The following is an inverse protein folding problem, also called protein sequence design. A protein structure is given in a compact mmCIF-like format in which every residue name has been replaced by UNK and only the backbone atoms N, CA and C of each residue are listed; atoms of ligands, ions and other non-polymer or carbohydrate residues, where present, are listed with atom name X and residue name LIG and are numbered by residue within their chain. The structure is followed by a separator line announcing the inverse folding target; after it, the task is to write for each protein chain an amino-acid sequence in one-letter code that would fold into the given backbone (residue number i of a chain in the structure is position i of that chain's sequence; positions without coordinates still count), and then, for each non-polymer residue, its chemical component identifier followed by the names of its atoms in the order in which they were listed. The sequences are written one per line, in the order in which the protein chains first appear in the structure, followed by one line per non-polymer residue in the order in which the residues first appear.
data_IF_673607751922
#
_entry.id   IF_673607751922
#
_cell.length_a   1.000
_cell.length_b   1.000
_cell.length_c   1.000
_cell.angle_alpha   90.00
_cell.angle_beta   90.00
_cell.angle_gamma   90.00
#
_symmetry.space_group_name_H-M   'P 1'
#
loop_
_entity.id
_entity.type
_entity.pdbx_description
1 polymer ?
2 non-polymer ?
3 non-polymer ?
4 water ?
#
# COMPACT_ATOMS: atom_id res chain seq x y z
N UNK A 1 6.14 26.60 -3.10
CA UNK A 1 7.31 26.88 -2.21
C UNK A 1 7.10 26.43 -0.78
N UNK A 2 5.83 26.40 -0.34
CA UNK A 2 5.50 25.96 1.01
C UNK A 2 4.97 24.53 0.97
N UNK A 3 5.65 23.64 1.69
CA UNK A 3 5.27 22.23 1.69
C UNK A 3 4.84 21.78 3.08
N UNK A 4 3.97 22.58 3.72
CA UNK A 4 3.47 22.28 5.05
C UNK A 4 2.20 21.44 4.93
N UNK A 5 2.21 20.21 5.50
CA UNK A 5 1.03 19.37 5.42
C UNK A 5 -0.03 19.81 6.42
N UNK A 6 -1.29 19.53 6.08
CA UNK A 6 -2.40 19.86 6.96
C UNK A 6 -3.26 18.61 6.94
N UNK A 7 -4.06 18.36 8.00
CA UNK A 7 -4.90 17.15 7.98
C UNK A 7 -5.69 16.95 6.68
N UNK A 8 -5.93 18.02 5.92
CA UNK A 8 -6.66 17.89 4.65
C UNK A 8 -5.91 17.07 3.59
N UNK A 9 -4.62 16.84 3.80
CA UNK A 9 -3.82 16.06 2.86
C UNK A 9 -3.99 14.53 3.06
N UNK A 10 -4.70 14.12 4.11
CA UNK A 10 -4.97 12.71 4.38
C UNK A 10 -3.73 11.85 4.62
N UNK A 11 -2.70 12.40 5.26
CA UNK A 11 -1.50 11.62 5.56
C UNK A 11 -1.68 10.85 6.86
N UNK A 12 -1.43 9.53 6.82
CA UNK A 12 -1.57 8.72 8.01
C UNK A 12 -0.31 7.87 8.24
N UNK A 13 -0.15 7.42 9.47
CA UNK A 13 1.02 6.64 9.88
C UNK A 13 0.59 5.51 10.79
N UNK A 14 1.29 4.39 10.70
CA UNK A 14 1.02 3.28 11.59
C UNK A 14 1.70 3.54 12.92
N UNK A 15 1.13 3.06 14.01
CA UNK A 15 1.74 3.24 15.32
C UNK A 15 3.09 2.55 15.33
N UNK A 16 3.18 1.45 14.59
CA UNK A 16 4.39 0.64 14.54
C UNK A 16 5.54 1.29 13.76
N UNK A 17 5.25 2.38 13.05
CA UNK A 17 6.25 3.06 12.25
C UNK A 17 7.14 3.94 13.11
N UNK A 18 6.63 5.09 13.54
CA UNK A 18 7.40 5.97 14.42
C UNK A 18 7.70 5.24 15.73
N UNK A 19 6.92 4.21 16.03
CA UNK A 19 7.13 3.44 17.25
C UNK A 19 8.15 2.31 17.11
N UNK A 20 8.75 2.13 15.93
CA UNK A 20 9.74 1.05 15.75
C UNK A 20 10.95 1.27 16.64
N UNK A 21 11.23 0.29 17.50
CA UNK A 21 12.36 0.39 18.43
C UNK A 21 13.75 0.13 17.85
N UNK A 22 13.83 -0.32 16.61
CA UNK A 22 15.13 -0.53 15.99
C UNK A 22 15.75 -1.91 16.11
N UNK A 23 14.97 -2.89 16.57
CA UNK A 23 15.49 -4.24 16.71
C UNK A 23 15.45 -4.90 15.35
N UNK A 24 16.61 -5.24 14.78
CA UNK A 24 16.64 -5.91 13.48
C UNK A 24 17.18 -7.35 13.65
N UNK A 25 17.38 -8.10 12.54
CA UNK A 25 17.81 -9.48 12.81
C UNK A 25 19.19 -9.63 13.44
N UNK A 26 20.01 -8.61 13.34
CA UNK A 26 21.37 -8.65 13.87
C UNK A 26 21.63 -7.67 15.01
N UNK A 27 20.59 -7.07 15.55
CA UNK A 27 20.81 -6.11 16.62
C UNK A 27 19.63 -5.83 17.53
N UNK A 28 19.95 -5.40 18.74
CA UNK A 28 18.93 -5.08 19.73
C UNK A 28 18.35 -3.70 19.47
N UNK A 29 17.29 -3.37 20.19
CA UNK A 29 16.63 -2.09 20.04
C UNK A 29 17.54 -0.92 20.41
N UNK A 30 17.42 0.19 19.67
CA UNK A 30 18.22 1.38 19.93
C UNK A 30 17.37 2.54 20.50
N UNK A 31 16.05 2.35 20.60
CA UNK A 31 15.16 3.38 21.13
C UNK A 31 14.17 2.77 22.13
N UNK A 32 13.65 3.58 23.05
CA UNK A 32 12.68 3.06 24.00
C UNK A 32 11.31 2.99 23.34
N UNK A 33 10.40 2.26 23.95
CA UNK A 33 9.05 2.12 23.42
C UNK A 33 8.29 3.44 23.57
N UNK A 34 7.47 3.74 22.57
CA UNK A 34 6.65 4.96 22.59
C UNK A 34 5.23 4.61 23.02
N UNK A 35 4.67 5.47 23.86
CA UNK A 35 3.30 5.29 24.32
C UNK A 35 2.42 5.68 23.13
N UNK A 36 1.49 4.81 22.71
CA UNK A 36 0.63 5.16 21.57
C UNK A 36 0.04 6.57 21.70
N UNK A 37 -0.26 6.99 22.93
CA UNK A 37 -0.79 8.33 23.17
C UNK A 37 0.22 9.43 22.77
N UNK A 38 1.50 9.20 23.02
CA UNK A 38 2.51 10.20 22.65
C UNK A 38 2.68 10.28 21.14
N UNK A 39 2.60 9.14 20.47
CA UNK A 39 2.73 9.12 19.02
C UNK A 39 1.57 9.88 18.39
N UNK A 40 0.37 9.70 18.93
CA UNK A 40 -0.79 10.41 18.38
C UNK A 40 -0.59 11.92 18.50
N UNK A 41 -0.11 12.36 19.66
CA UNK A 41 0.11 13.79 19.89
C UNK A 41 1.21 14.37 19.00
N UNK A 42 2.32 13.66 18.90
CA UNK A 42 3.46 14.11 18.08
C UNK A 42 3.13 14.16 16.58
N UNK A 43 2.39 13.17 16.10
CA UNK A 43 2.01 13.13 14.70
C UNK A 43 1.02 14.24 14.38
N UNK A 44 0.09 14.48 15.29
CA UNK A 44 -0.90 15.53 15.11
C UNK A 44 -0.18 16.87 14.94
N UNK A 45 0.86 17.07 15.74
CA UNK A 45 1.62 18.31 15.68
C UNK A 45 2.32 18.50 14.34
N UNK A 46 2.64 17.39 13.68
CA UNK A 46 3.36 17.41 12.41
C UNK A 46 2.45 17.64 11.21
N UNK A 47 1.15 17.57 11.45
CA UNK A 47 0.20 17.80 10.37
C UNK A 47 -0.45 16.56 9.81
N UNK A 48 -0.26 15.43 10.49
CA UNK A 48 -0.87 14.17 10.07
C UNK A 48 -2.40 14.22 10.24
N UNK A 49 -3.10 13.37 9.48
CA UNK A 49 -4.57 13.27 9.52
C UNK A 49 -5.04 12.16 10.46
N UNK A 50 -4.26 11.10 10.58
CA UNK A 50 -4.66 10.00 11.44
C UNK A 50 -3.60 8.95 11.64
N UNK A 51 -3.98 7.89 12.32
CA UNK A 51 -3.08 6.79 12.60
C UNK A 51 -3.75 5.46 12.31
N UNK A 52 -2.95 4.40 12.26
CA UNK A 52 -3.44 3.05 12.02
C UNK A 52 -2.76 2.15 13.04
N UNK A 53 -3.29 0.95 13.23
CA UNK A 53 -2.69 0.06 14.21
C UNK A 53 -2.98 -1.40 13.96
N UNK A 54 -2.16 -2.23 14.59
CA UNK A 54 -2.38 -3.67 14.63
C UNK A 54 -2.98 -3.82 16.01
N UNK A 55 -3.83 -4.82 16.21
CA UNK A 55 -4.37 -5.05 17.54
C UNK A 55 -3.26 -5.04 18.60
N UNK A 56 -2.17 -5.76 18.32
CA UNK A 56 -1.08 -5.86 19.28
C UNK A 56 -0.24 -4.62 19.53
N UNK A 57 -0.43 -3.56 18.74
CA UNK A 57 0.33 -2.33 18.96
C UNK A 57 -0.38 -1.56 20.07
N UNK A 58 -1.70 -1.67 20.06
CA UNK A 58 -2.55 -0.93 20.99
C UNK A 58 -2.81 -1.70 22.27
N UNK A 59 -3.09 -2.99 22.15
CA UNK A 59 -3.38 -3.84 23.29
C UNK A 59 -2.32 -4.93 23.40
N UNK A 60 -1.40 -4.84 24.40
CA UNK A 60 -0.35 -5.86 24.52
C UNK A 60 -0.92 -7.26 24.51
N UNK A 61 -0.22 -8.17 23.84
CA UNK A 61 -0.69 -9.54 23.75
C UNK A 61 -0.89 -10.13 25.15
N UNK A 62 -2.02 -10.81 25.31
CA UNK A 62 -2.34 -11.43 26.59
C UNK A 62 -3.12 -10.57 27.57
N UNK A 63 -3.41 -9.32 27.19
CA UNK A 63 -4.14 -8.42 28.09
C UNK A 63 -5.52 -8.90 28.48
N UNK A 64 -5.84 -8.73 29.76
CA UNK A 64 -7.16 -9.10 30.27
C UNK A 64 -8.17 -8.10 29.68
N UNK A 65 -9.44 -8.49 29.60
CA UNK A 65 -10.47 -7.64 29.02
C UNK A 65 -10.60 -6.27 29.69
N UNK A 66 -10.04 -6.12 30.90
CA UNK A 66 -10.12 -4.86 31.62
C UNK A 66 -8.94 -3.98 31.23
N UNK A 67 -7.74 -4.55 31.22
CA UNK A 67 -6.56 -3.81 30.82
C UNK A 67 -6.80 -3.33 29.39
N UNK A 68 -7.39 -4.21 28.59
CA UNK A 68 -7.72 -3.91 27.20
C UNK A 68 -8.57 -2.65 27.13
N UNK A 69 -9.64 -2.61 27.93
CA UNK A 69 -10.53 -1.44 27.96
C UNK A 69 -9.78 -0.16 28.31
N UNK A 70 -8.87 -0.25 29.28
CA UNK A 70 -8.11 0.90 29.71
C UNK A 70 -7.20 1.42 28.59
N UNK A 71 -6.61 0.51 27.83
CA UNK A 71 -5.73 0.90 26.72
C UNK A 71 -6.54 1.60 25.63
N UNK A 72 -7.72 1.09 25.33
CA UNK A 72 -8.56 1.71 24.32
C UNK A 72 -9.05 3.09 24.77
N UNK A 73 -9.43 3.21 26.03
CA UNK A 73 -9.94 4.46 26.58
C UNK A 73 -8.90 5.59 26.48
N UNK A 74 -7.66 5.29 26.86
CA UNK A 74 -6.59 6.29 26.80
C UNK A 74 -6.34 6.70 25.35
N UNK A 75 -6.41 5.72 24.46
CA UNK A 75 -6.16 5.95 23.04
C UNK A 75 -7.23 6.85 22.47
N UNK A 76 -8.49 6.52 22.78
CA UNK A 76 -9.63 7.30 22.31
C UNK A 76 -9.56 8.74 22.79
N UNK A 77 -9.10 8.94 24.03
CA UNK A 77 -9.01 10.29 24.57
C UNK A 77 -7.98 11.12 23.81
N UNK A 78 -6.88 10.49 23.41
CA UNK A 78 -5.83 11.18 22.66
C UNK A 78 -6.36 11.59 21.29
N UNK A 79 -7.21 10.75 20.70
CA UNK A 79 -7.81 11.04 19.40
C UNK A 79 -8.78 12.20 19.54
N UNK A 80 -9.52 12.22 20.64
CA UNK A 80 -10.49 13.28 20.88
C UNK A 80 -9.79 14.61 21.13
N UNK A 81 -8.65 14.54 21.81
CA UNK A 81 -7.89 15.74 22.15
C UNK A 81 -7.18 16.36 20.94
N UNK A 82 -6.93 15.54 19.92
CA UNK A 82 -6.18 16.01 18.75
C UNK A 82 -6.98 16.13 17.44
N UNK A 83 -8.10 15.42 17.36
CA UNK A 83 -8.88 15.44 16.14
C UNK A 83 -8.42 14.38 15.14
N UNK A 84 -7.47 13.55 15.57
CA UNK A 84 -6.93 12.49 14.72
C UNK A 84 -7.94 11.36 14.49
N UNK A 85 -7.96 10.83 13.28
CA UNK A 85 -8.86 9.75 12.91
C UNK A 85 -8.09 8.43 12.82
N UNK A 86 -8.82 7.34 12.69
CA UNK A 86 -8.23 5.99 12.54
C UNK A 86 -8.90 5.36 11.32
N UNK A 87 -8.37 5.61 10.11
CA UNK A 87 -9.04 5.10 8.90
C UNK A 87 -8.82 3.64 8.57
N UNK A 88 -7.80 3.04 9.18
CA UNK A 88 -7.48 1.64 8.88
C UNK A 88 -6.93 0.93 10.10
N UNK A 89 -7.18 -0.37 10.17
CA UNK A 89 -6.69 -1.18 11.28
C UNK A 89 -6.33 -2.54 10.70
N UNK A 90 -5.50 -3.29 11.41
CA UNK A 90 -5.09 -4.60 10.94
C UNK A 90 -4.78 -5.53 12.11
N UNK A 91 -4.51 -6.79 11.82
CA UNK A 91 -4.22 -7.76 12.86
C UNK A 91 -2.77 -8.17 12.81
N UNK A 92 -2.19 -8.42 13.98
CA UNK A 92 -0.82 -8.94 14.00
C UNK A 92 -0.93 -10.46 14.05
N UNK A 93 -0.70 -11.10 12.92
CA UNK A 93 -0.75 -12.56 12.82
C UNK A 93 0.65 -13.03 12.45
N UNK A 94 1.66 -12.31 12.91
CA UNK A 94 3.04 -12.65 12.55
C UNK A 94 4.08 -12.67 13.66
N UNK A 95 3.89 -11.89 14.72
CA UNK A 95 4.90 -11.82 15.78
C UNK A 95 4.98 -13.01 16.73
N UNK A 96 3.84 -13.42 17.27
CA UNK A 96 3.84 -14.50 18.24
C UNK A 96 4.29 -15.84 17.67
N UNK A 97 5.13 -16.58 18.40
CA UNK A 97 5.62 -17.88 17.94
C UNK A 97 4.53 -18.83 17.44
N UNK A 98 3.31 -18.67 17.92
CA UNK A 98 2.25 -19.57 17.51
C UNK A 98 1.97 -19.44 16.03
N UNK A 99 2.30 -18.29 15.44
CA UNK A 99 2.06 -18.06 14.02
C UNK A 99 3.28 -18.35 13.15
N UNK A 100 4.23 -19.12 13.68
CA UNK A 100 5.46 -19.44 12.96
C UNK A 100 5.27 -20.09 11.60
N UNK A 101 4.16 -20.77 11.40
CA UNK A 101 3.88 -21.38 10.10
C UNK A 101 2.70 -20.72 9.44
N UNK A 102 2.33 -19.55 9.94
CA UNK A 102 1.21 -18.82 9.36
C UNK A 102 0.04 -18.64 10.30
N UNK A 103 -0.95 -17.91 9.81
CA UNK A 103 -2.15 -17.66 10.57
C UNK A 103 -3.29 -18.37 9.86
N UNK A 104 -3.77 -17.79 8.77
CA UNK A 104 -4.84 -18.39 7.99
C UNK A 104 -4.46 -19.66 7.27
N UNK A 105 -3.17 -19.83 6.95
CA UNK A 105 -2.72 -21.02 6.23
C UNK A 105 -1.72 -21.89 7.01
N UNK A 106 -1.73 -21.79 8.34
CA UNK A 106 -0.85 -22.64 9.14
C UNK A 106 -1.28 -24.09 8.90
N UNK A 107 -0.36 -25.05 8.95
CA UNK A 107 -0.74 -26.44 8.73
C UNK A 107 -1.63 -26.95 9.85
N UNK A 108 -1.40 -26.45 11.06
CA UNK A 108 -2.19 -26.83 12.22
C UNK A 108 -3.56 -26.16 12.18
N UNK A 109 -4.63 -26.95 12.09
CA UNK A 109 -6.00 -26.43 12.02
C UNK A 109 -6.38 -25.56 13.22
N UNK A 110 -5.93 -25.95 14.40
CA UNK A 110 -6.28 -25.17 15.59
C UNK A 110 -5.70 -23.76 15.59
N UNK A 111 -4.56 -23.57 14.92
CA UNK A 111 -3.95 -22.26 14.84
C UNK A 111 -4.73 -21.41 13.84
N UNK A 112 -5.24 -22.04 12.79
CA UNK A 112 -6.03 -21.33 11.80
C UNK A 112 -7.32 -20.80 12.43
N UNK A 113 -7.94 -21.61 13.29
CA UNK A 113 -9.16 -21.18 13.96
C UNK A 113 -8.85 -20.05 14.92
N UNK A 114 -7.73 -20.15 15.65
CA UNK A 114 -7.32 -19.10 16.58
C UNK A 114 -7.04 -17.79 15.84
N UNK A 115 -6.35 -17.87 14.70
CA UNK A 115 -6.05 -16.70 13.89
C UNK A 115 -7.33 -15.97 13.47
N UNK A 116 -8.36 -16.74 13.14
CA UNK A 116 -9.63 -16.16 12.72
C UNK A 116 -10.32 -15.42 13.88
N UNK A 117 -10.35 -16.05 15.05
CA UNK A 117 -10.98 -15.42 16.21
C UNK A 117 -10.28 -14.12 16.63
N UNK A 118 -8.95 -14.11 16.49
CA UNK A 118 -8.12 -12.95 16.87
C UNK A 118 -8.38 -11.81 15.92
N UNK A 119 -8.60 -12.14 14.66
CA UNK A 119 -8.89 -11.13 13.64
C UNK A 119 -10.27 -10.53 13.89
N UNK A 120 -11.27 -11.39 14.04
CA UNK A 120 -12.65 -10.96 14.24
C UNK A 120 -12.78 -10.00 15.43
N UNK A 121 -12.06 -10.31 16.50
CA UNK A 121 -12.08 -9.47 17.69
C UNK A 121 -11.57 -8.07 17.38
N UNK A 122 -10.56 -7.96 16.52
CA UNK A 122 -10.02 -6.65 16.18
C UNK A 122 -10.85 -5.93 15.13
N UNK A 123 -11.67 -6.67 14.39
CA UNK A 123 -12.57 -6.05 13.43
C UNK A 123 -13.63 -5.27 14.21
N UNK A 124 -14.16 -5.87 15.28
CA UNK A 124 -15.16 -5.21 16.10
C UNK A 124 -14.59 -3.90 16.62
N UNK A 125 -13.34 -3.96 17.06
CA UNK A 125 -12.68 -2.78 17.61
C UNK A 125 -12.46 -1.71 16.56
N UNK A 126 -12.02 -2.14 15.38
CA UNK A 126 -11.76 -1.21 14.28
C UNK A 126 -13.01 -0.43 13.89
N UNK A 127 -14.16 -1.11 13.88
CA UNK A 127 -15.41 -0.46 13.53
C UNK A 127 -15.76 0.55 14.62
N UNK A 128 -15.54 0.17 15.86
CA UNK A 128 -15.82 1.05 16.99
C UNK A 128 -15.04 2.35 16.87
N UNK A 129 -13.81 2.28 16.34
CA UNK A 129 -12.95 3.47 16.20
C UNK A 129 -13.14 4.22 14.88
N UNK A 130 -14.01 3.70 14.01
CA UNK A 130 -14.31 4.39 12.77
C UNK A 130 -13.47 4.02 11.56
N UNK A 131 -12.75 2.92 11.63
CA UNK A 131 -11.93 2.52 10.49
C UNK A 131 -12.81 2.10 9.33
N UNK A 132 -12.41 2.48 8.12
CA UNK A 132 -13.17 2.14 6.92
C UNK A 132 -12.55 0.96 6.19
N UNK A 133 -11.28 0.69 6.47
CA UNK A 133 -10.56 -0.38 5.80
C UNK A 133 -9.85 -1.26 6.80
N UNK A 134 -9.84 -2.56 6.53
CA UNK A 134 -9.16 -3.52 7.38
C UNK A 134 -8.12 -4.22 6.51
N UNK A 135 -6.85 -4.04 6.84
CA UNK A 135 -5.77 -4.63 6.05
C UNK A 135 -5.37 -6.01 6.57
N UNK A 136 -4.99 -6.87 5.64
CA UNK A 136 -4.52 -8.19 5.98
C UNK A 136 -3.18 -8.43 5.30
N UNK A 137 -2.11 -8.58 6.09
CA UNK A 137 -0.79 -8.85 5.54
C UNK A 137 -0.39 -10.24 6.04
N UNK A 138 -0.42 -11.23 5.14
CA UNK A 138 -0.08 -12.59 5.52
C UNK A 138 1.43 -12.82 5.53
N UNK A 139 2.12 -12.12 6.42
CA UNK A 139 3.56 -12.23 6.50
C UNK A 139 4.12 -13.62 6.79
N UNK A 140 3.36 -14.46 7.48
CA UNK A 140 3.83 -15.80 7.82
C UNK A 140 3.22 -16.88 6.92
N UNK A 141 2.40 -16.50 5.95
CA UNK A 141 1.78 -17.48 5.05
C UNK A 141 2.77 -17.80 3.93
N UNK A 142 3.38 -18.99 3.98
CA UNK A 142 4.35 -19.33 2.96
C UNK A 142 5.22 -20.48 3.39
N UNK A 143 6.45 -20.52 2.90
CA UNK A 143 7.36 -21.60 3.23
C UNK A 143 8.81 -21.34 2.88
N UNK A 144 9.70 -22.11 3.49
CA UNK A 144 11.13 -22.03 3.17
C UNK A 144 11.50 -23.23 2.30
N UNK A 145 10.67 -24.28 2.34
CA UNK A 145 10.93 -25.50 1.56
C UNK A 145 9.69 -25.98 0.80
N UNK A 146 9.92 -26.70 -0.30
CA UNK A 146 8.82 -27.13 -1.14
C UNK A 146 7.77 -28.09 -0.63
N UNK A 147 8.15 -29.03 0.22
CA UNK A 147 7.18 -29.99 0.69
C UNK A 147 6.36 -29.56 1.88
N UNK A 148 6.79 -28.49 2.54
CA UNK A 148 6.15 -28.00 3.75
C UNK A 148 4.75 -27.45 3.55
N UNK A 149 4.45 -27.05 2.32
CA UNK A 149 3.18 -26.40 2.04
C UNK A 149 2.64 -26.80 0.68
N UNK A 150 1.40 -27.30 0.65
CA UNK A 150 0.76 -27.64 -0.60
C UNK A 150 0.00 -26.35 -0.88
N UNK A 151 0.47 -25.60 -1.87
CA UNK A 151 -0.11 -24.29 -2.17
C UNK A 151 -1.57 -24.29 -2.56
N UNK A 152 -2.04 -25.33 -3.22
CA UNK A 152 -3.45 -25.39 -3.58
C UNK A 152 -4.31 -25.51 -2.33
N UNK A 153 -3.91 -26.37 -1.39
CA UNK A 153 -4.63 -26.50 -0.15
C UNK A 153 -4.53 -25.20 0.64
N UNK A 154 -3.37 -24.57 0.61
CA UNK A 154 -3.16 -23.31 1.33
C UNK A 154 -4.07 -22.21 0.76
N UNK A 155 -4.24 -22.18 -0.55
CA UNK A 155 -5.11 -21.18 -1.16
C UNK A 155 -6.56 -21.50 -0.80
N UNK A 156 -6.88 -22.78 -0.62
CA UNK A 156 -8.24 -23.15 -0.22
C UNK A 156 -8.49 -22.61 1.19
N UNK A 157 -7.49 -22.76 2.05
CA UNK A 157 -7.58 -22.29 3.43
C UNK A 157 -7.60 -20.75 3.51
N UNK A 158 -6.88 -20.08 2.61
CA UNK A 158 -6.84 -18.62 2.60
C UNK A 158 -8.21 -18.05 2.18
N UNK A 159 -8.81 -18.66 1.17
CA UNK A 159 -10.12 -18.25 0.68
C UNK A 159 -11.15 -18.54 1.76
N UNK A 160 -11.00 -19.69 2.42
CA UNK A 160 -11.93 -20.06 3.48
C UNK A 160 -11.95 -18.96 4.55
N UNK A 161 -10.77 -18.52 4.94
CA UNK A 161 -10.62 -17.49 5.96
C UNK A 161 -11.26 -16.18 5.54
N UNK A 162 -10.88 -15.67 4.37
CA UNK A 162 -11.43 -14.42 3.87
C UNK A 162 -12.94 -14.49 3.65
N UNK A 163 -13.43 -15.64 3.21
CA UNK A 163 -14.87 -15.80 3.00
C UNK A 163 -15.60 -15.71 4.36
N UNK A 164 -15.03 -16.32 5.38
CA UNK A 164 -15.64 -16.28 6.71
C UNK A 164 -15.62 -14.85 7.26
N UNK A 165 -14.56 -14.09 6.97
CA UNK A 165 -14.51 -12.72 7.44
C UNK A 165 -15.57 -11.91 6.72
N UNK A 166 -15.80 -12.23 5.46
CA UNK A 166 -16.81 -11.55 4.68
C UNK A 166 -18.20 -11.85 5.23
N UNK A 167 -18.45 -13.11 5.57
CA UNK A 167 -19.73 -13.52 6.13
C UNK A 167 -19.97 -12.80 7.46
N UNK A 168 -18.89 -12.58 8.22
CA UNK A 168 -18.98 -11.93 9.52
C UNK A 168 -19.37 -10.46 9.42
N UNK A 169 -18.62 -9.68 8.65
CA UNK A 169 -18.93 -8.27 8.52
C UNK A 169 -20.34 -8.05 7.96
N UNK A 170 -20.72 -8.82 6.95
CA UNK A 170 -22.04 -8.66 6.35
C UNK A 170 -23.17 -9.03 7.31
N UNK A 171 -22.91 -9.98 8.20
CA UNK A 171 -23.93 -10.39 9.16
C UNK A 171 -24.08 -9.35 10.26
N UNK A 172 -22.98 -8.67 10.59
CA UNK A 172 -22.98 -7.65 11.61
C UNK A 172 -23.43 -6.31 11.04
N UNK A 173 -23.50 -6.24 9.72
CA UNK A 173 -23.90 -5.01 9.06
C UNK A 173 -22.81 -3.94 9.09
N UNK A 174 -21.55 -4.35 9.18
CA UNK A 174 -20.47 -3.37 9.21
C UNK A 174 -20.21 -2.77 7.84
N UNK A 175 -19.75 -1.53 7.85
CA UNK A 175 -19.44 -0.81 6.63
C UNK A 175 -17.93 -0.69 6.64
N UNK A 176 -17.27 -1.80 6.34
CA UNK A 176 -15.83 -1.87 6.31
C UNK A 176 -15.43 -2.81 5.18
N UNK A 177 -14.32 -2.49 4.52
CA UNK A 177 -13.85 -3.31 3.42
C UNK A 177 -12.49 -3.87 3.80
N UNK A 178 -12.09 -4.95 3.14
CA UNK A 178 -10.79 -5.58 3.41
C UNK A 178 -9.79 -5.20 2.32
N UNK A 179 -8.51 -5.17 2.67
CA UNK A 179 -7.48 -4.87 1.69
C UNK A 179 -6.27 -5.77 1.95
N UNK A 180 -5.98 -6.63 0.99
CA UNK A 180 -4.87 -7.57 1.10
C UNK A 180 -3.58 -6.89 0.70
N UNK A 181 -2.56 -7.06 1.55
CA UNK A 181 -1.27 -6.46 1.28
C UNK A 181 -0.26 -7.51 0.86
N UNK A 182 0.17 -7.49 -0.41
CA UNK A 182 1.14 -8.48 -0.89
C UNK A 182 2.58 -8.19 -0.50
N UNK A 183 3.41 -9.22 -0.53
CA UNK A 183 4.84 -9.09 -0.25
C UNK A 183 5.42 -10.39 -0.78
N UNK A 184 6.52 -10.32 -1.53
CA UNK A 184 7.04 -11.56 -2.13
C UNK A 184 7.77 -12.51 -1.19
N UNK A 185 8.48 -11.95 -0.23
CA UNK A 185 9.26 -12.75 0.71
C UNK A 185 9.59 -11.92 1.93
N UNK A 186 10.11 -12.60 2.94
CA UNK A 186 10.51 -12.02 4.21
C UNK A 186 9.32 -11.62 5.09
N UNK A 187 9.04 -12.40 6.15
CA UNK A 187 10.01 -13.27 6.83
C UNK A 187 10.07 -14.72 6.32
N UNK A 188 9.08 -15.15 5.52
CA UNK A 188 9.10 -16.50 4.97
C UNK A 188 9.95 -16.48 3.69
N UNK A 189 10.49 -17.64 3.32
CA UNK A 189 11.30 -17.74 2.12
C UNK A 189 10.57 -17.27 0.88
N UNK A 190 9.30 -17.62 0.83
CA UNK A 190 8.38 -17.22 -0.24
C UNK A 190 7.03 -17.03 0.42
N UNK A 191 6.39 -15.91 0.17
CA UNK A 191 5.08 -15.61 0.75
C UNK A 191 3.97 -15.82 -0.27
N UNK A 192 2.82 -16.32 0.18
CA UNK A 192 1.69 -16.57 -0.71
C UNK A 192 1.07 -15.23 -1.12
N UNK A 193 0.59 -15.15 -2.37
CA UNK A 193 0.03 -13.90 -2.93
C UNK A 193 1.17 -12.88 -2.91
N UNK A 194 2.28 -13.20 -3.60
CA UNK A 194 3.49 -12.37 -3.57
C UNK A 194 3.49 -10.98 -4.20
N UNK A 195 2.55 -10.69 -5.09
CA UNK A 195 2.51 -9.37 -5.72
C UNK A 195 1.07 -8.90 -5.83
N UNK A 196 0.91 -7.63 -6.20
CA UNK A 196 -0.41 -7.06 -6.40
C UNK A 196 -1.21 -7.92 -7.39
N UNK A 197 -0.55 -8.43 -8.42
CA UNK A 197 -1.22 -9.26 -9.39
C UNK A 197 -1.83 -10.51 -8.78
N UNK A 198 -1.05 -11.25 -8.00
CA UNK A 198 -1.53 -12.48 -7.38
C UNK A 198 -2.69 -12.21 -6.44
N UNK A 199 -2.62 -11.10 -5.72
CA UNK A 199 -3.67 -10.71 -4.80
C UNK A 199 -4.98 -10.39 -5.54
N UNK A 200 -4.88 -9.63 -6.63
CA UNK A 200 -6.06 -9.28 -7.42
C UNK A 200 -6.72 -10.52 -8.00
N UNK A 201 -5.90 -11.46 -8.45
CA UNK A 201 -6.43 -12.68 -9.06
C UNK A 201 -7.15 -13.53 -8.02
N UNK A 202 -6.56 -13.59 -6.83
CA UNK A 202 -7.15 -14.37 -5.74
C UNK A 202 -8.52 -13.80 -5.32
N UNK A 203 -8.60 -12.48 -5.23
CA UNK A 203 -9.83 -11.79 -4.83
C UNK A 203 -11.04 -12.17 -5.68
N UNK A 204 -10.80 -12.38 -6.96
CA UNK A 204 -11.85 -12.74 -7.90
C UNK A 204 -12.44 -14.13 -7.64
N UNK A 205 -11.79 -14.91 -6.77
CA UNK A 205 -12.29 -16.25 -6.44
C UNK A 205 -13.01 -16.31 -5.09
N UNK A 206 -13.14 -15.18 -4.41
CA UNK A 206 -13.82 -15.12 -3.12
C UNK A 206 -15.32 -15.05 -3.37
N UNK A 207 -16.13 -15.45 -2.40
CA UNK A 207 -17.58 -15.43 -2.57
C UNK A 207 -18.15 -14.03 -2.81
N UNK A 208 -17.64 -13.03 -2.09
CA UNK A 208 -18.12 -11.64 -2.23
C UNK A 208 -16.95 -10.76 -2.63
N UNK A 209 -16.50 -10.84 -3.89
CA UNK A 209 -15.33 -10.05 -4.30
C UNK A 209 -15.41 -8.55 -4.08
N UNK A 210 -16.62 -8.00 -4.04
CA UNK A 210 -16.77 -6.55 -3.88
C UNK A 210 -16.26 -6.02 -2.55
N UNK A 211 -16.11 -6.90 -1.56
CA UNK A 211 -15.65 -6.49 -0.24
C UNK A 211 -14.13 -6.45 -0.13
N UNK A 212 -13.43 -6.93 -1.15
CA UNK A 212 -11.97 -7.00 -1.07
C UNK A 212 -11.21 -6.21 -2.11
N UNK A 213 -10.10 -5.62 -1.67
CA UNK A 213 -9.24 -4.88 -2.56
C UNK A 213 -7.81 -5.13 -2.15
N UNK A 214 -6.90 -4.29 -2.63
CA UNK A 214 -5.49 -4.44 -2.28
C UNK A 214 -4.94 -3.24 -1.53
N UNK A 215 -3.87 -3.49 -0.81
CA UNK A 215 -3.13 -2.48 -0.08
C UNK A 215 -1.67 -2.64 -0.50
N UNK A 216 -1.32 -2.17 -1.70
CA UNK A 216 0.05 -2.31 -2.19
C UNK A 216 1.04 -1.45 -1.42
N UNK A 217 2.29 -1.90 -1.33
CA UNK A 217 3.33 -1.14 -0.66
C UNK A 217 4.44 -0.95 -1.66
N UNK A 218 4.94 0.28 -1.75
CA UNK A 218 6.00 0.60 -2.69
C UNK A 218 7.14 -0.40 -2.62
N UNK A 219 7.73 -0.53 -1.43
CA UNK A 219 8.89 -1.40 -1.27
C UNK A 219 8.69 -2.87 -1.60
N UNK A 220 7.52 -3.41 -1.32
CA UNK A 220 7.24 -4.81 -1.58
C UNK A 220 7.27 -5.17 -3.06
N UNK A 221 6.64 -4.37 -3.92
CA UNK A 221 6.65 -4.70 -5.33
C UNK A 221 8.05 -4.55 -5.85
N UNK A 222 8.79 -3.59 -5.28
CA UNK A 222 10.15 -3.36 -5.70
C UNK A 222 11.11 -4.46 -5.23
N UNK A 223 10.70 -5.26 -4.26
CA UNK A 223 11.51 -6.39 -3.80
C UNK A 223 11.45 -7.51 -4.84
N UNK A 224 10.50 -7.38 -5.76
CA UNK A 224 10.34 -8.34 -6.85
C UNK A 224 10.82 -7.70 -8.16
N UNK A 225 11.37 -6.50 -8.05
CA UNK A 225 11.90 -5.78 -9.19
C UNK A 225 10.83 -5.25 -10.13
N UNK A 226 9.61 -5.14 -9.63
CA UNK A 226 8.51 -4.68 -10.46
C UNK A 226 8.33 -3.16 -10.46
N UNK A 227 7.59 -2.66 -11.45
CA UNK A 227 7.30 -1.25 -11.58
C UNK A 227 6.07 -0.95 -10.71
N UNK A 228 6.27 -0.25 -9.60
CA UNK A 228 5.16 0.06 -8.70
C UNK A 228 4.05 0.87 -9.37
N UNK A 229 4.37 2.01 -10.01
CA UNK A 229 3.30 2.77 -10.66
C UNK A 229 2.47 1.91 -11.62
N UNK A 230 3.10 0.99 -12.34
CA UNK A 230 2.36 0.11 -13.24
C UNK A 230 1.41 -0.78 -12.45
N UNK A 231 1.89 -1.32 -11.34
CA UNK A 231 1.07 -2.19 -10.52
C UNK A 231 -0.14 -1.46 -9.98
N UNK A 232 0.07 -0.20 -9.59
CA UNK A 232 -1.00 0.63 -9.06
C UNK A 232 -2.02 0.95 -10.15
N UNK A 233 -1.55 1.18 -11.38
CA UNK A 233 -2.46 1.45 -12.49
C UNK A 233 -3.36 0.25 -12.72
N UNK A 234 -2.82 -0.97 -12.56
CA UNK A 234 -3.64 -2.15 -12.77
C UNK A 234 -4.68 -2.28 -11.68
N UNK A 235 -4.29 -2.00 -10.44
CA UNK A 235 -5.22 -2.07 -9.33
C UNK A 235 -6.34 -1.04 -9.52
N UNK A 236 -5.99 0.16 -9.98
CA UNK A 236 -6.99 1.21 -10.24
C UNK A 236 -7.89 0.79 -11.40
N UNK A 237 -7.29 0.22 -12.44
CA UNK A 237 -8.02 -0.24 -13.62
C UNK A 237 -9.09 -1.23 -13.18
N UNK A 238 -8.77 -2.06 -12.19
CA UNK A 238 -9.72 -3.06 -11.69
C UNK A 238 -10.67 -2.53 -10.59
N UNK A 239 -10.49 -1.26 -10.17
CA UNK A 239 -11.31 -0.68 -9.12
C UNK A 239 -11.03 -1.26 -7.74
N UNK A 240 -9.80 -1.71 -7.53
CA UNK A 240 -9.42 -2.37 -6.28
C UNK A 240 -8.40 -1.66 -5.41
N UNK A 241 -8.07 -0.41 -5.70
CA UNK A 241 -7.12 0.28 -4.84
C UNK A 241 -7.86 0.89 -3.66
N UNK A 242 -8.02 0.08 -2.62
CA UNK A 242 -8.72 0.51 -1.41
C UNK A 242 -7.85 1.32 -0.44
N UNK A 243 -6.55 1.10 -0.47
CA UNK A 243 -5.63 1.76 0.44
C UNK A 243 -4.22 1.62 -0.15
N UNK A 244 -3.23 2.32 0.40
CA UNK A 244 -1.88 2.21 -0.13
C UNK A 244 -0.85 2.52 0.94
N UNK A 245 0.27 1.81 0.88
CA UNK A 245 1.39 2.00 1.83
C UNK A 245 2.54 2.64 1.08
N UNK A 246 2.94 3.83 1.55
CA UNK A 246 4.01 4.57 0.93
C UNK A 246 5.30 4.48 1.73
N UNK A 247 6.40 4.26 1.01
CA UNK A 247 7.72 4.22 1.62
C UNK A 247 8.78 4.17 0.51
N UNK A 248 10.01 3.84 0.89
CA UNK A 248 11.11 3.77 -0.05
C UNK A 248 11.87 2.45 0.08
N UNK A 249 12.45 2.00 -1.02
CA UNK A 249 13.19 0.76 -1.08
C UNK A 249 14.27 0.88 -2.14
N UNK A 250 15.47 0.45 -1.81
CA UNK A 250 16.57 0.49 -2.76
C UNK A 250 16.77 -0.86 -3.45
N UNK A 251 15.89 -1.20 -4.38
CA UNK A 251 16.05 -2.42 -5.15
C UNK A 251 15.71 -3.73 -4.49
N UNK A 252 16.28 -4.80 -5.04
CA UNK A 252 16.02 -6.16 -4.56
C UNK A 252 16.95 -6.59 -3.44
N UNK A 253 16.39 -6.57 -2.24
CA UNK A 253 17.07 -6.95 -1.01
C UNK A 253 16.00 -6.97 0.09
N UNK A 254 16.45 -7.02 1.33
CA UNK A 254 15.54 -7.04 2.48
C UNK A 254 14.59 -5.84 2.44
N UNK A 255 13.45 -5.98 3.12
CA UNK A 255 12.43 -4.93 3.18
C UNK A 255 12.95 -3.76 4.02
N UNK A 256 13.34 -2.67 3.35
CA UNK A 256 13.92 -1.51 4.02
C UNK A 256 12.97 -0.55 4.71
N UNK A 257 11.80 -0.32 4.13
CA UNK A 257 10.83 0.61 4.71
C UNK A 257 11.45 1.99 4.96
N UNK A 258 12.16 2.52 3.98
CA UNK A 258 12.75 3.85 4.10
C UNK A 258 11.62 4.87 4.04
N UNK A 259 11.90 6.10 4.44
CA UNK A 259 10.87 7.13 4.39
C UNK A 259 10.49 7.37 2.94
N UNK A 260 9.25 7.77 2.70
CA UNK A 260 8.78 7.99 1.34
C UNK A 260 9.60 9.08 0.65
N UNK A 261 9.99 8.82 -0.59
CA UNK A 261 10.82 9.76 -1.34
C UNK A 261 12.20 9.15 -1.49
N UNK A 262 12.61 8.40 -0.48
CA UNK A 262 13.90 7.71 -0.51
C UNK A 262 13.75 6.48 -1.40
N UNK A 263 14.87 5.85 -1.76
CA UNK A 263 14.80 4.71 -2.64
C UNK A 263 14.74 5.18 -4.09
N UNK A 264 13.76 4.69 -4.84
CA UNK A 264 13.58 5.06 -6.25
C UNK A 264 12.80 6.37 -6.37
N UNK A 265 13.52 7.47 -6.47
CA UNK A 265 12.88 8.79 -6.54
C UNK A 265 11.99 9.01 -7.76
N UNK A 266 12.43 8.54 -8.91
CA UNK A 266 11.62 8.72 -10.10
C UNK A 266 10.32 7.93 -10.01
N UNK A 267 10.38 6.72 -9.46
CA UNK A 267 9.17 5.91 -9.32
C UNK A 267 8.19 6.61 -8.37
N UNK A 268 8.73 7.32 -7.39
CA UNK A 268 7.91 8.06 -6.44
C UNK A 268 7.16 9.16 -7.18
N UNK A 269 7.86 9.83 -8.11
CA UNK A 269 7.28 10.92 -8.91
C UNK A 269 6.12 10.39 -9.77
N UNK A 270 6.37 9.29 -10.49
CA UNK A 270 5.34 8.70 -11.34
C UNK A 270 4.16 8.16 -10.55
N UNK A 271 4.42 7.71 -9.33
CA UNK A 271 3.36 7.20 -8.47
C UNK A 271 2.44 8.35 -8.05
N UNK A 272 3.02 9.45 -7.58
CA UNK A 272 2.22 10.59 -7.14
C UNK A 272 1.42 11.16 -8.32
N UNK A 273 2.06 11.22 -9.48
CA UNK A 273 1.39 11.71 -10.69
C UNK A 273 0.16 10.88 -10.97
N UNK A 274 0.29 9.56 -10.85
CA UNK A 274 -0.81 8.65 -11.10
C UNK A 274 -1.92 8.80 -10.05
N UNK A 275 -1.57 8.74 -8.77
CA UNK A 275 -2.56 8.86 -7.70
C UNK A 275 -3.35 10.15 -7.78
N UNK A 276 -2.67 11.24 -8.09
CA UNK A 276 -3.33 12.52 -8.20
C UNK A 276 -4.16 12.60 -9.49
N UNK A 277 -3.59 12.15 -10.60
CA UNK A 277 -4.31 12.19 -11.87
C UNK A 277 -5.55 11.32 -11.86
N UNK A 278 -5.45 10.19 -11.19
CA UNK A 278 -6.55 9.23 -11.12
C UNK A 278 -7.58 9.58 -10.07
N UNK A 279 -7.30 10.58 -9.24
CA UNK A 279 -8.24 10.96 -8.22
C UNK A 279 -8.39 9.97 -7.07
N UNK A 280 -7.29 9.37 -6.64
CA UNK A 280 -7.34 8.45 -5.50
C UNK A 280 -7.70 9.34 -4.30
N UNK A 281 -8.74 8.96 -3.57
CA UNK A 281 -9.22 9.76 -2.43
C UNK A 281 -9.01 9.12 -1.07
N UNK A 282 -8.27 8.01 -1.05
CA UNK A 282 -8.01 7.33 0.19
C UNK A 282 -6.86 7.96 0.95
N UNK A 283 -6.53 7.41 2.12
CA UNK A 283 -5.43 7.96 2.91
C UNK A 283 -4.07 7.74 2.25
N UNK A 284 -3.14 8.66 2.50
CA UNK A 284 -1.78 8.53 2.00
C UNK A 284 -1.03 8.01 3.22
N UNK A 285 -1.03 6.68 3.35
CA UNK A 285 -0.47 5.99 4.52
C UNK A 285 1.01 5.68 4.35
N UNK A 286 1.77 5.94 5.41
CA UNK A 286 3.19 5.67 5.40
C UNK A 286 3.52 4.48 6.27
N UNK A 287 4.16 3.48 5.67
CA UNK A 287 4.59 2.31 6.42
C UNK A 287 6.10 2.31 6.28
N UNK A 288 6.74 2.99 7.22
CA UNK A 288 8.19 3.16 7.17
C UNK A 288 8.79 2.95 8.54
N UNK A 289 10.10 2.79 8.56
CA UNK A 289 10.84 2.57 9.79
C UNK A 289 11.96 3.58 9.88
N UNK A 290 11.91 4.49 10.87
CA UNK A 290 13.03 5.43 10.95
C UNK A 290 14.30 4.64 11.33
N UNK A 291 15.38 4.75 10.53
CA UNK A 291 16.55 3.89 10.71
C UNK A 291 17.01 3.82 12.17
N UNK A 292 17.53 2.67 12.60
CA UNK A 292 17.94 2.51 14.00
C UNK A 292 19.11 3.39 14.44
N UNK A 293 19.67 4.14 13.50
CA UNK A 293 20.77 5.08 13.78
C UNK A 293 20.23 6.34 14.45
N UNK A 294 18.94 6.57 14.31
CA UNK A 294 18.31 7.79 14.82
C UNK A 294 17.79 7.75 16.24
N UNK A 295 17.77 8.93 16.86
CA UNK A 295 17.19 9.07 18.19
C UNK A 295 15.79 9.57 17.94
N UNK A 296 15.07 10.01 18.97
CA UNK A 296 13.70 10.48 18.75
C UNK A 296 13.56 11.70 17.86
N UNK A 297 14.53 12.61 17.91
CA UNK A 297 14.48 13.79 17.06
C UNK A 297 14.57 13.34 15.61
N UNK A 298 15.37 12.31 15.36
CA UNK A 298 15.50 11.76 14.02
C UNK A 298 14.24 11.06 13.55
N UNK A 299 13.51 10.46 14.48
CA UNK A 299 12.25 9.79 14.16
C UNK A 299 11.22 10.79 13.61
N UNK A 300 11.08 11.93 14.28
CA UNK A 300 10.10 12.93 13.83
C UNK A 300 10.54 13.63 12.54
N UNK A 301 11.85 13.77 12.37
CA UNK A 301 12.38 14.37 11.16
C UNK A 301 12.10 13.44 9.98
N UNK A 302 12.20 12.14 10.21
CA UNK A 302 11.95 11.16 9.15
C UNK A 302 10.46 11.13 8.79
N UNK A 303 9.60 11.18 9.81
CA UNK A 303 8.15 11.19 9.58
C UNK A 303 7.75 12.42 8.80
N UNK A 304 8.29 13.57 9.20
CA UNK A 304 7.99 14.83 8.53
C UNK A 304 8.49 14.78 7.09
N UNK A 305 9.62 14.12 6.88
CA UNK A 305 10.18 13.99 5.54
C UNK A 305 9.27 13.25 4.59
N UNK A 306 8.52 12.27 5.10
CA UNK A 306 7.59 11.50 4.29
C UNK A 306 6.57 12.42 3.64
N UNK A 307 5.91 13.22 4.47
CA UNK A 307 4.87 14.11 3.99
C UNK A 307 5.43 15.20 3.09
N UNK A 308 6.58 15.75 3.46
CA UNK A 308 7.22 16.80 2.67
C UNK A 308 7.51 16.33 1.26
N UNK A 309 8.10 15.15 1.14
CA UNK A 309 8.44 14.62 -0.17
C UNK A 309 7.22 14.38 -1.05
N UNK A 310 6.13 13.95 -0.44
CA UNK A 310 4.91 13.74 -1.20
C UNK A 310 4.42 15.08 -1.72
N UNK A 311 4.45 16.11 -0.88
CA UNK A 311 3.99 17.43 -1.31
C UNK A 311 4.85 18.06 -2.40
N UNK A 312 6.15 17.84 -2.36
CA UNK A 312 7.04 18.37 -3.39
C UNK A 312 6.75 17.67 -4.71
N UNK A 313 6.67 16.34 -4.68
CA UNK A 313 6.39 15.56 -5.89
C UNK A 313 5.02 15.89 -6.49
N UNK A 314 4.02 16.12 -5.64
CA UNK A 314 2.69 16.47 -6.09
C UNK A 314 2.77 17.78 -6.87
N UNK A 315 3.56 18.72 -6.36
CA UNK A 315 3.73 20.00 -7.01
C UNK A 315 4.38 19.80 -8.38
N UNK A 316 5.49 19.06 -8.40
CA UNK A 316 6.22 18.82 -9.63
C UNK A 316 5.40 18.06 -10.68
N UNK A 317 4.60 17.10 -10.25
CA UNK A 317 3.77 16.33 -11.17
C UNK A 317 2.69 17.21 -11.79
N UNK A 318 2.10 18.08 -10.98
CA UNK A 318 1.06 18.99 -11.44
C UNK A 318 1.61 19.97 -12.47
N UNK A 319 2.79 20.54 -12.19
CA UNK A 319 3.42 21.47 -13.11
C UNK A 319 3.74 20.77 -14.43
N UNK A 320 4.17 19.51 -14.34
CA UNK A 320 4.51 18.72 -15.52
C UNK A 320 3.29 18.57 -16.44
N UNK A 321 2.18 18.11 -15.87
CA UNK A 321 0.96 17.90 -16.64
C UNK A 321 0.34 19.19 -17.17
N UNK A 322 0.50 20.27 -16.41
CA UNK A 322 -0.05 21.59 -16.79
C UNK A 322 0.80 22.35 -17.79
N UNK A 323 2.00 21.86 -18.07
CA UNK A 323 2.92 22.52 -19.00
C UNK A 323 2.46 22.36 -20.45
N UNK A 324 2.14 23.47 -21.15
CA UNK A 324 1.72 23.31 -22.55
C UNK A 324 2.75 22.56 -23.39
N UNK A 325 4.03 22.76 -23.10
CA UNK A 325 5.11 22.09 -23.84
C UNK A 325 5.03 20.57 -23.62
N UNK A 326 4.65 20.17 -22.41
CA UNK A 326 4.51 18.75 -22.10
C UNK A 326 3.26 18.22 -22.78
N UNK A 327 2.19 19.02 -22.79
CA UNK A 327 0.96 18.57 -23.44
C UNK A 327 1.20 18.37 -24.93
N UNK A 328 2.05 19.19 -25.53
CA UNK A 328 2.36 19.06 -26.95
C UNK A 328 3.17 17.78 -27.16
N UNK A 329 4.11 17.54 -26.25
CA UNK A 329 4.97 16.36 -26.31
C UNK A 329 4.15 15.07 -26.20
N UNK A 330 3.12 15.10 -25.35
CA UNK A 330 2.29 13.92 -25.16
C UNK A 330 1.56 13.60 -26.47
N UNK A 331 1.19 14.64 -27.22
CA UNK A 331 0.53 14.44 -28.50
C UNK A 331 1.54 13.94 -29.52
N UNK A 332 2.75 14.48 -29.47
CA UNK A 332 3.81 14.05 -30.38
C UNK A 332 4.10 12.55 -30.21
N UNK A 333 3.91 12.05 -28.98
CA UNK A 333 4.16 10.66 -28.67
C UNK A 333 2.90 9.79 -28.77
N UNK A 334 1.82 10.39 -29.27
CA UNK A 334 0.54 9.70 -29.47
C UNK A 334 -0.11 9.09 -28.23
N UNK A 335 0.02 9.76 -27.08
CA UNK A 335 -0.66 9.27 -25.88
C UNK A 335 -2.15 9.48 -26.10
N UNK A 336 -2.49 10.45 -26.95
CA UNK A 336 -3.88 10.72 -27.23
C UNK A 336 -4.47 9.56 -28.04
N UNK A 337 -3.68 8.97 -28.92
CA UNK A 337 -4.14 7.84 -29.74
C UNK A 337 -4.29 6.56 -28.91
N UNK A 338 -3.44 6.39 -27.90
CA UNK A 338 -3.53 5.23 -27.04
C UNK A 338 -4.89 5.20 -26.35
N UNK A 339 -5.44 6.39 -26.07
CA UNK A 339 -6.73 6.53 -25.38
C UNK A 339 -7.95 6.33 -26.27
N UNK A 340 -7.72 6.19 -27.57
CA UNK A 340 -8.83 5.98 -28.51
C UNK A 340 -9.01 4.49 -28.77
N UNK A 341 -10.26 4.02 -28.89
CA UNK A 341 -10.45 2.59 -29.15
C UNK A 341 -9.73 2.13 -30.41
N UNK A 342 -9.26 0.88 -30.40
CA UNK A 342 -8.56 0.31 -31.54
C UNK A 342 -9.55 0.01 -32.63
N UNK A 343 -10.72 -0.48 -32.23
CA UNK A 343 -11.74 -0.84 -33.20
C UNK A 343 -13.17 -0.66 -32.71
N UNK A 344 -13.56 0.59 -32.51
CA UNK A 344 -14.94 0.90 -32.11
C UNK A 344 -15.89 0.51 -33.24
N UNK A 345 -15.35 0.41 -34.45
CA UNK A 345 -16.11 0.03 -35.64
C UNK A 345 -16.51 -1.45 -35.65
N UNK A 346 -15.89 -2.25 -34.79
CA UNK A 346 -16.25 -3.64 -34.70
C UNK A 346 -15.38 -4.60 -35.47
N UNK A 347 -15.49 -5.88 -35.10
CA UNK A 347 -14.71 -6.94 -35.72
C UNK A 347 -14.86 -7.04 -37.25
N UNK A 348 -16.09 -7.10 -37.76
CA UNK A 348 -16.29 -7.23 -39.20
C UNK A 348 -15.67 -6.09 -39.95
N UNK A 349 -15.89 -4.87 -39.47
CA UNK A 349 -15.32 -3.70 -40.13
C UNK A 349 -13.79 -3.82 -40.16
N UNK A 350 -13.20 -4.25 -39.04
CA UNK A 350 -11.75 -4.42 -38.97
C UNK A 350 -11.28 -5.45 -40.01
N UNK A 351 -12.02 -6.53 -40.16
CA UNK A 351 -11.67 -7.57 -41.12
C UNK A 351 -11.82 -7.10 -42.56
N UNK A 352 -12.73 -6.16 -42.78
CA UNK A 352 -12.98 -5.64 -44.12
C UNK A 352 -12.13 -4.42 -44.46
N UNK A 353 -11.43 -3.89 -43.45
CA UNK A 353 -10.59 -2.71 -43.63
C UNK A 353 -9.26 -3.10 -44.24
N UNK A 354 -9.06 -2.78 -45.52
CA UNK A 354 -7.80 -3.10 -46.19
C UNK A 354 -6.65 -2.22 -45.69
N UNK A 355 -6.99 -1.08 -45.08
CA UNK A 355 -5.98 -0.16 -44.57
C UNK A 355 -5.37 -0.69 -43.29
N UNK A 356 -5.93 -1.78 -42.79
CA UNK A 356 -5.42 -2.39 -41.57
C UNK A 356 -4.49 -3.55 -41.83
N UNK A 357 -4.32 -3.93 -43.09
CA UNK A 357 -3.45 -5.07 -43.39
C UNK A 357 -2.96 -5.10 -44.82
N UNK A 358 -3.86 -5.41 -45.75
CA UNK A 358 -3.50 -5.53 -47.16
C UNK A 358 -2.75 -4.33 -47.72
N UNK A 359 -3.18 -3.13 -47.38
CA UNK A 359 -2.56 -1.91 -47.87
C UNK A 359 -1.88 -1.09 -46.77
N UNK A 360 -1.63 -1.71 -45.63
CA UNK A 360 -0.97 -1.01 -44.52
C UNK A 360 0.51 -0.86 -44.84
N UNK A 361 1.01 0.36 -44.82
CA UNK A 361 2.42 0.59 -45.14
C UNK A 361 3.24 0.37 -43.87
N UNK A 362 3.67 -0.87 -43.67
CA UNK A 362 4.42 -1.23 -42.48
C UNK A 362 5.74 -0.49 -42.33
N UNK A 363 6.40 -0.17 -43.45
CA UNK A 363 7.67 0.55 -43.37
C UNK A 363 7.51 2.01 -42.96
N UNK A 364 6.46 2.66 -43.47
CA UNK A 364 6.20 4.04 -43.13
C UNK A 364 5.92 4.17 -41.64
N UNK A 365 5.11 3.25 -41.13
CA UNK A 365 4.77 3.26 -39.71
C UNK A 365 6.01 3.02 -38.85
N UNK A 366 6.81 2.05 -39.24
CA UNK A 366 8.02 1.70 -38.53
C UNK A 366 9.03 2.84 -38.43
N UNK A 367 9.04 3.72 -39.44
CA UNK A 367 9.98 4.84 -39.47
C UNK A 367 9.62 5.98 -38.53
N UNK A 368 8.41 5.97 -37.98
CA UNK A 368 7.99 7.04 -37.08
C UNK A 368 8.70 6.92 -35.73
N UNK A 369 9.31 7.99 -35.26
CA UNK A 369 9.90 7.94 -33.93
C UNK A 369 8.79 8.14 -32.90
N UNK A 370 8.95 7.60 -31.70
CA UNK A 370 7.92 7.77 -30.66
C UNK A 370 8.12 9.05 -29.85
N UNK A 371 9.29 9.66 -29.98
CA UNK A 371 9.64 10.88 -29.25
C UNK A 371 9.56 10.74 -27.73
N UNK A 372 9.79 9.53 -27.22
CA UNK A 372 9.70 9.28 -25.78
C UNK A 372 10.84 9.90 -24.98
N UNK A 373 12.02 10.04 -25.59
CA UNK A 373 13.16 10.59 -24.87
C UNK A 373 13.01 12.08 -24.56
N UNK A 374 12.48 12.84 -25.52
CA UNK A 374 12.25 14.26 -25.28
C UNK A 374 11.21 14.39 -24.17
N UNK A 375 10.15 13.59 -24.24
CA UNK A 375 9.10 13.62 -23.23
C UNK A 375 9.66 13.30 -21.84
N UNK A 376 10.53 12.29 -21.77
CA UNK A 376 11.10 11.90 -20.49
C UNK A 376 12.05 12.96 -19.94
N UNK A 377 12.72 13.70 -20.82
CA UNK A 377 13.63 14.74 -20.34
C UNK A 377 12.81 15.91 -19.80
N UNK A 378 11.64 16.16 -20.39
CA UNK A 378 10.77 17.22 -19.90
C UNK A 378 10.32 16.84 -18.50
N UNK A 379 10.04 15.54 -18.30
CA UNK A 379 9.62 15.04 -16.99
C UNK A 379 10.74 15.20 -15.97
N UNK A 380 11.97 14.91 -16.40
CA UNK A 380 13.14 15.05 -15.54
C UNK A 380 13.33 16.50 -15.15
N UNK A 381 13.26 17.40 -16.14
CA UNK A 381 13.42 18.84 -15.88
C UNK A 381 12.40 19.30 -14.84
N UNK A 382 11.15 18.88 -14.98
CA UNK A 382 10.13 19.27 -14.03
C UNK A 382 10.42 18.74 -12.64
N UNK A 383 10.83 17.48 -12.56
CA UNK A 383 11.15 16.85 -11.28
C UNK A 383 12.24 17.62 -10.53
N UNK A 384 13.30 17.97 -11.24
CA UNK A 384 14.42 18.70 -10.66
C UNK A 384 14.18 20.21 -10.59
N UNK A 385 13.02 20.67 -11.04
CA UNK A 385 12.73 22.09 -11.00
C UNK A 385 13.71 22.88 -11.84
N UNK A 386 14.08 22.31 -12.98
CA UNK A 386 15.02 22.94 -13.89
C UNK A 386 14.41 23.37 -15.23
N UNK A 387 13.15 23.78 -15.24
CA UNK A 387 12.55 24.19 -16.51
C UNK A 387 12.93 25.57 -17.05
N UNK A 388 13.19 25.58 -18.35
CA UNK A 388 13.57 26.79 -19.06
C UNK A 388 13.70 26.44 -20.54
X LIG B 1 7.61 -3.20 4.02
X LIG C 1 3.09 -2.28 4.65
X LIG D 1 2.74 -5.34 9.30
X LIG D 1 3.60 -5.32 8.02
X LIG D 1 3.44 -4.06 7.23
X LIG D 1 1.96 -3.58 7.36
X LIG D 1 0.98 -4.68 7.76
X LIG D 1 3.19 -4.15 10.01
X LIG D 1 4.98 -5.42 8.36
X LIG D 1 3.93 -4.42 5.94
X LIG D 1 1.53 -3.06 6.16
X LIG D 1 1.28 -5.32 9.00
X LIG D 1 2.87 -6.25 9.87
X LIG D 1 3.32 -6.17 7.41
X LIG D 1 4.05 -3.21 7.54
X LIG D 1 1.91 -2.82 8.14
X LIG D 1 1.04 -5.45 6.98
X LIG D 1 -0.02 -4.22 7.85
X LIG D 1 4.13 -4.22 10.24
X LIG D 1 5.50 -5.67 7.58
X LIG D 1 4.82 -4.02 5.82
X LIG D 1 1.16 -3.73 5.63
#
# INVERSE_FOLDING_TARGET
MNYQPTPEDRFTFGLWTVGWQGRDPFGDATRRALDPVESVRRLAELGAHGVTFHDDDLIPFGSSDSEREEHVKRFRQALDDTGMKVPMATTNLFTHPVFKDGGFTANDRDVRRYALRKTIRNIDLAVELGAETYVAWGGREGAESGGAKDVRDALDRMKEAFDLLGEYVTSQGYDIRFAIEPKPNEPRGDILLPTVGHALAFIERLERPELYGVNPEVGHEQMAGLNFPHGIAQALWAGKLFHIDLNGQNGIKYDQDLRFGAGDLRAAFWLVDLLESAGYSGPRHFDFKPPRTEDFDGVWASAAGCMRNYLILKERAAAFRADPEVQEALRASRLDELARPTAADGLQALLDDRSAFEEFDVDAAAARGMAFERLDQLAMDHLLGARG
CD CD
CD CD
ARB C1 C2 C3 C4 C5 O1 O2 O3 O4 O5 H1 H2 H3 H4 H51 H52 DO1 DO2 DO3 DO4
#
